data_IF_616023900914
#
_entry.id   IF_616023900914
#
_cell.length_a   1.000
_cell.length_b   1.000
_cell.length_c   1.000
_cell.angle_alpha   90.00
_cell.angle_beta   90.00
_cell.angle_gamma   90.00
#
_symmetry.space_group_name_H-M   'P 1'
#
loop_
_entity.id
_entity.type
_entity.pdbx_description
1 polymer ?
#
# COMPACT_ATOMS: atom_id res chain seq x y z
N UNK A 1 -25.95 26.48 -26.91
CA UNK A 1 -25.93 25.49 -26.19
C UNK A 1 -26.01 25.47 -24.75
N UNK A 2 -27.00 24.97 -24.46
CA UNK A 2 -26.89 24.82 -23.08
C UNK A 2 -26.83 23.60 -22.57
N UNK A 3 -25.42 23.32 -22.38
CA UNK A 3 -25.31 22.40 -21.73
C UNK A 3 -25.20 21.40 -20.67
N UNK A 4 -26.25 20.89 -20.79
CA UNK A 4 -27.21 19.77 -19.50
C UNK A 4 -26.10 18.90 -18.44
N UNK A 5 -25.67 19.48 -17.41
CA UNK A 5 -25.17 18.47 -16.49
C UNK A 5 -25.37 17.17 -17.14
N UNK A 6 -24.92 16.17 -17.05
CA UNK A 6 -25.11 14.64 -17.16
C UNK A 6 -25.47 14.16 -15.59
N UNK A 7 -26.82 14.37 -15.30
CA UNK A 7 -27.13 13.13 -14.26
C UNK A 7 -26.76 11.82 -14.11
N UNK A 8 -26.25 11.77 -12.94
CA UNK A 8 -25.47 9.90 -12.86
C UNK A 8 -26.97 9.07 -13.19
N UNK A 9 -26.53 8.20 -13.88
CA UNK A 9 -28.01 7.30 -14.40
C UNK A 9 -28.23 6.48 -13.02
N UNK A 10 -27.64 6.52 -11.71
CA UNK A 10 -28.05 5.91 -10.75
C UNK A 10 -27.78 6.35 -9.10
N UNK A 11 -28.89 5.59 -8.00
CA UNK A 11 -28.73 6.17 -7.25
C UNK A 11 -27.13 6.12 -6.53
N UNK A 12 -26.69 7.31 -5.40
CA UNK A 12 -25.75 7.57 -5.26
C UNK A 12 -25.05 6.86 -4.35
N UNK A 13 -24.43 6.12 -4.67
CA UNK A 13 -23.40 4.74 -3.77
C UNK A 13 -22.54 5.07 -3.73
N UNK A 14 -21.56 4.80 -2.56
CA UNK A 14 -19.72 5.32 -2.78
C UNK A 14 -19.22 3.81 -2.18
N UNK A 15 -18.31 3.29 -2.84
CA UNK A 15 -17.33 2.63 -2.73
C UNK A 15 -16.38 2.91 -2.37
N UNK A 16 -15.53 1.97 -1.59
CA UNK A 16 -14.26 2.31 -1.32
C UNK A 16 -13.18 1.04 -1.65
N UNK A 17 -11.92 1.10 -2.63
CA UNK A 17 -11.04 -0.13 -2.74
C UNK A 17 -10.49 -0.54 -0.97
N UNK A 18 -9.96 -1.61 -1.16
CA UNK A 18 -10.74 -2.11 0.25
C UNK A 18 -9.59 -3.76 0.60
N UNK A 19 -8.08 -3.26 0.86
CA UNK A 19 -7.11 -4.46 0.94
C UNK A 19 -7.24 -5.39 2.06
N UNK A 20 -7.59 -4.96 3.29
CA UNK A 20 -7.38 -5.13 4.24
C UNK A 20 -6.28 -4.26 4.98
N UNK A 21 -5.01 -3.95 4.21
CA UNK A 21 -4.00 -2.91 4.38
C UNK A 21 -4.87 -1.69 5.44
N UNK A 22 -3.84 -1.35 6.22
CA UNK A 22 -3.94 -0.31 7.20
C UNK A 22 -4.45 0.96 6.88
N UNK A 23 -4.28 1.15 5.19
CA UNK A 23 -4.85 2.75 4.58
C UNK A 23 -6.14 2.27 4.53
N UNK A 24 -6.39 1.03 4.14
CA UNK A 24 -8.27 0.52 3.56
C UNK A 24 -8.72 0.64 4.72
N UNK A 25 -8.57 -0.19 6.06
CA UNK A 25 -8.94 -0.08 6.86
C UNK A 25 -9.63 1.24 7.92
N UNK A 26 -8.42 1.79 7.84
CA UNK A 26 -8.51 3.28 8.35
C UNK A 26 -9.36 4.57 7.91
N UNK A 27 -9.53 4.36 6.13
CA UNK A 27 -10.60 5.04 5.53
C UNK A 27 -11.70 4.47 5.67
N UNK A 28 -12.10 3.08 5.86
CA UNK A 28 -13.36 2.68 6.21
C UNK A 28 -14.17 3.08 7.70
N UNK A 29 -13.21 3.08 8.47
CA UNK A 29 -13.14 3.05 9.69
C UNK A 29 -13.34 4.84 9.60
N UNK A 30 -12.53 5.58 9.38
CA UNK A 30 -13.06 7.26 9.53
C UNK A 30 -14.61 7.72 8.49
N UNK A 31 -14.49 6.77 7.52
CA UNK A 31 -15.91 6.88 6.84
C UNK A 31 -17.69 6.47 8.13
N UNK A 32 -16.99 5.26 8.97
CA UNK A 32 -17.50 5.01 9.38
C UNK A 32 -18.32 5.96 10.57
N UNK A 33 -17.04 6.58 11.28
CA UNK A 33 -16.98 7.46 12.42
C UNK A 33 -17.99 8.68 12.01
N UNK A 34 -17.68 9.04 10.25
CA UNK A 34 -18.09 10.39 10.34
C UNK A 34 -19.93 10.58 9.34
N UNK A 35 -19.95 9.44 8.86
CA UNK A 35 -21.07 9.00 8.32
C UNK A 35 -21.89 7.76 8.38
N UNK A 36 -23.14 8.70 8.80
CA UNK A 36 -24.05 7.93 9.75
C UNK A 36 -24.63 6.93 8.04
N UNK A 37 -24.96 5.60 8.30
CA UNK A 37 -25.46 4.40 7.34
C UNK A 37 -26.22 5.35 5.90
N UNK A 38 -27.01 5.84 5.89
CA UNK A 38 -28.10 6.78 5.56
C UNK A 38 -27.57 7.25 4.21
N UNK A 39 -26.58 8.53 4.76
CA UNK A 39 -25.63 9.29 3.94
C UNK A 39 -25.19 8.87 2.56
N UNK A 40 -25.63 9.28 1.59
CA UNK A 40 -24.67 9.02 0.30
C UNK A 40 -23.61 8.62 0.13
N UNK A 41 -22.49 9.46 1.09
CA UNK A 41 -21.22 9.07 1.15
C UNK A 41 -20.86 7.77 2.01
N UNK A 42 -21.57 7.79 2.91
CA UNK A 42 -21.70 6.18 3.62
C UNK A 42 -20.88 5.09 2.35
N UNK A 43 -19.93 4.34 2.80
CA UNK A 43 -19.10 3.37 1.85
C UNK A 43 -20.39 2.57 1.70
N UNK A 44 -20.66 1.84 0.45
CA UNK A 44 -21.47 0.67 0.80
C UNK A 44 -20.78 -0.20 0.43
N UNK A 45 -19.74 0.02 -0.62
CA UNK A 45 -19.06 -1.63 -1.16
C UNK A 45 -18.12 -1.47 -1.17
N UNK A 46 -16.85 -2.67 -0.45
CA UNK A 46 -15.32 -2.53 -0.75
C UNK A 46 -14.84 -3.46 -1.90
N UNK A 47 -14.13 -2.70 -3.09
CA UNK A 47 -13.65 -3.45 -3.80
C UNK A 47 -12.62 -4.15 -3.81
N UNK A 48 -12.15 -5.33 -3.52
CA UNK A 48 -10.93 -6.01 -3.17
C UNK A 48 -10.16 -6.53 -4.69
N UNK A 49 -9.47 -6.14 -5.39
CA UNK A 49 -8.53 -6.22 -6.33
C UNK A 49 -7.41 -7.88 -6.11
N UNK A 50 -8.03 -8.87 -7.09
CA UNK A 50 -6.90 -9.80 -7.50
C UNK A 50 -6.06 -9.49 -8.54
N UNK A 51 -4.73 -9.69 -8.26
CA UNK A 51 -3.98 -9.21 -9.78
C UNK A 51 -3.43 -7.88 -10.08
N UNK A 52 -3.62 -7.15 -9.02
CA UNK A 52 -3.23 -6.08 -9.34
C UNK A 52 -1.41 -5.57 -8.65
N UNK A 53 -1.36 -6.38 -7.38
CA UNK A 53 -0.23 -6.10 -6.83
C UNK A 53 0.73 -7.13 -7.29
N UNK A 54 2.33 -6.50 -7.61
CA UNK A 54 3.28 -7.47 -7.85
C UNK A 54 3.50 -7.95 -6.73
N UNK A 55 3.12 -7.74 -5.23
CA UNK A 55 3.39 -9.07 -4.44
C UNK A 55 2.10 -9.72 -4.47
N UNK A 56 0.98 -9.87 -4.81
CA UNK A 56 0.14 -10.73 -5.54
C UNK A 56 0.15 -11.90 -5.64
N UNK A 57 0.50 -12.97 -4.56
CA UNK A 57 0.92 -14.11 -5.36
C UNK A 57 0.46 -14.87 -6.44
N UNK A 58 0.92 -15.60 -7.24
CA UNK A 58 -0.01 -16.23 -8.63
C UNK A 58 -1.28 -17.98 -8.06
N UNK A 59 -1.02 -17.47 -6.29
CA UNK A 59 -1.83 -18.47 -6.18
C UNK A 59 -3.08 -17.98 -5.83
N UNK A 60 -4.14 -18.57 -6.09
CA UNK A 60 -5.88 -17.63 -6.31
C UNK A 60 -6.28 -18.23 -4.85
N UNK A 61 -5.85 -19.09 -3.91
CA UNK A 61 -5.97 -19.58 -3.01
C UNK A 61 -6.03 -18.70 -1.82
N UNK A 62 -4.83 -18.26 -1.93
CA UNK A 62 -4.37 -17.02 -0.61
C UNK A 62 -5.64 -15.32 -0.89
N UNK A 63 -5.98 -15.43 -1.75
CA UNK A 63 -7.00 -14.47 -2.16
C UNK A 63 -8.15 -14.86 -1.72
N UNK A 64 -8.27 -16.29 -1.98
CA UNK A 64 -9.80 -16.58 -1.62
C UNK A 64 -9.71 -16.74 0.47
N UNK A 65 -8.85 -17.25 0.73
CA UNK A 65 -8.40 -16.98 2.02
C UNK A 65 -8.38 -15.47 2.71
N UNK A 66 -8.28 -14.29 1.31
CA UNK A 66 -8.17 -13.09 2.09
C UNK A 66 -9.10 -12.65 2.35
N UNK A 67 -10.29 -12.97 1.06
CA UNK A 67 -11.52 -12.75 1.05
C UNK A 67 -12.41 -12.91 1.85
N UNK A 68 -12.25 -14.42 2.10
CA UNK A 68 -12.96 -15.21 3.81
C UNK A 68 -12.57 -14.24 4.57
N UNK A 69 -11.25 -13.74 5.05
CA UNK A 69 -11.16 -13.07 6.30
C UNK A 69 -11.42 -11.54 6.00
N UNK A 70 -11.48 -11.00 4.76
CA UNK A 70 -12.10 -9.40 5.15
C UNK A 70 -13.45 -9.61 5.03
N UNK A 71 -14.23 -10.60 4.58
CA UNK A 71 -15.28 -10.69 4.52
C UNK A 71 -16.27 -10.48 6.46
N UNK A 72 -15.40 -10.72 6.86
CA UNK A 72 -15.55 -10.58 8.71
C UNK A 72 -15.94 -9.31 8.74
N UNK A 73 -14.21 -8.80 8.22
CA UNK A 73 -14.68 -7.03 8.32
C UNK A 73 -15.79 -6.15 7.79
N UNK A 74 -15.91 -6.91 6.48
CA UNK A 74 -16.92 -5.97 5.87
C UNK A 74 -18.47 -6.20 6.65
N UNK A 75 -18.70 -7.31 6.97
CA UNK A 75 -19.98 -7.94 7.57
C UNK A 75 -19.99 -6.95 8.84
N UNK A 76 -18.82 -6.80 9.63
CA UNK A 76 -18.82 -6.17 11.19
C UNK A 76 -19.00 -4.51 10.41
N UNK A 77 -18.65 -4.13 9.48
CA UNK A 77 -18.73 -2.81 9.09
C UNK A 77 -20.13 -2.70 8.09
N UNK A 78 -20.67 -3.27 8.00
CA UNK A 78 -21.88 -3.16 6.96
C UNK A 78 -22.05 -2.35 5.73
N UNK A 79 -20.73 -3.37 5.12
CA UNK A 79 -20.65 -2.98 3.68
C UNK A 79 -20.49 -4.35 2.84
N UNK A 80 -20.55 -4.30 1.44
CA UNK A 80 -20.46 -5.41 0.59
C UNK A 80 -19.31 -5.40 -0.21
N UNK A 81 -18.76 -6.98 0.35
CA UNK A 81 -17.06 -7.12 -0.24
C UNK A 81 -17.10 -7.51 -1.68
N UNK A 82 -16.43 -6.85 -2.64
CA UNK A 82 -16.99 -7.33 -4.26
C UNK A 82 -15.72 -7.68 -4.60
N UNK A 83 -15.43 -9.26 -4.50
CA UNK A 83 -14.02 -9.72 -5.82
C UNK A 83 -13.77 -9.14 -6.79
N UNK A 84 -12.91 -8.49 -7.18
CA UNK A 84 -12.83 -8.28 -8.53
C UNK A 84 -11.32 -8.71 -9.00
N UNK A 85 -11.27 -9.81 -10.22
CA UNK A 85 -10.50 -10.21 -10.67
C UNK A 85 -9.86 -9.70 -11.83
N UNK A 86 -8.51 -9.64 -11.96
CA UNK A 86 -8.22 -9.11 -13.36
C UNK A 86 -6.79 -9.24 -13.26
N UNK A 87 -6.25 -9.47 -14.91
CA UNK A 87 -4.88 -9.40 -15.60
C UNK A 87 -4.22 -8.16 -15.87
N UNK A 88 -4.47 -7.26 -15.60
CA UNK A 88 -4.45 -5.91 -16.18
C UNK A 88 -2.71 -5.78 -15.65
N UNK A 89 -2.00 -6.56 -14.83
CA UNK A 89 -1.15 -6.41 -15.12
C UNK A 89 -0.11 -7.07 -15.76
N UNK A 90 -0.77 -7.76 -16.59
CA UNK A 90 0.18 -8.43 -18.07
C UNK A 90 0.21 -6.85 -19.37
N UNK A 91 -0.29 -6.11 -18.33
CA UNK A 91 0.15 -5.02 -19.80
C UNK A 91 1.73 -4.69 -19.62
N UNK A 92 2.01 -4.26 -18.29
CA UNK A 92 3.31 -3.82 -17.84
C UNK A 92 4.17 -5.13 -16.47
N UNK A 93 4.84 -5.90 -16.53
CA UNK A 93 5.36 -6.65 -15.09
C UNK A 93 6.19 -5.91 -14.40
N UNK A 94 7.03 -4.54 -14.54
CA UNK A 94 7.93 -4.05 -14.35
C UNK A 94 7.49 -3.17 -12.53
N UNK A 95 8.16 -3.55 -11.69
CA UNK A 95 7.94 -2.84 -10.30
C UNK A 95 7.76 -1.75 -10.10
N UNK A 96 8.75 -0.92 -10.96
CA UNK A 96 8.89 0.32 -10.92
C UNK A 96 7.84 1.29 -11.02
N UNK A 97 7.49 1.06 -12.49
CA UNK A 97 6.12 1.61 -13.33
C UNK A 97 5.04 1.43 -12.63
N UNK A 98 4.71 0.33 -12.07
CA UNK A 98 3.58 -0.25 -11.36
C UNK A 98 4.04 0.90 -10.14
N UNK A 99 4.73 0.60 -9.06
CA UNK A 99 4.90 2.28 -8.29
C UNK A 99 4.74 3.35 -8.32
N UNK A 100 5.71 3.67 -9.43
CA UNK A 100 5.85 5.12 -9.43
C UNK A 100 4.89 6.03 -10.97
N UNK A 101 3.82 5.59 -11.70
CA UNK A 101 3.24 5.90 -12.23
C UNK A 101 1.85 4.68 -12.83
N UNK A 102 1.53 3.50 -12.22
CA UNK A 102 0.30 2.46 -12.79
C UNK A 102 -0.60 2.38 -12.20
N UNK A 103 -0.17 2.04 -10.82
CA UNK A 103 -1.33 1.53 -9.75
C UNK A 103 -2.58 2.91 -9.86
N UNK A 104 -2.83 3.67 -9.59
CA UNK A 104 -3.25 5.02 -9.91
C UNK A 104 -4.78 4.52 -10.73
N UNK A 105 -3.85 4.30 -11.74
CA UNK A 105 -4.52 4.12 -13.43
C UNK A 105 -5.38 2.96 -13.19
N UNK A 106 -4.93 1.82 -12.38
CA UNK A 106 -5.43 0.61 -12.62
C UNK A 106 -6.80 0.95 -11.82
N UNK A 107 -6.50 1.78 -10.01
CA UNK A 107 -7.81 1.78 -9.38
C UNK A 107 -8.68 2.16 -10.48
N UNK A 108 -8.64 3.07 -11.03
CA UNK A 108 -9.62 4.17 -12.15
C UNK A 108 -9.95 3.37 -12.91
N UNK A 109 -9.19 2.37 -13.84
CA UNK A 109 -9.82 1.43 -14.85
C UNK A 109 -11.05 0.90 -13.79
N UNK A 110 -10.82 0.30 -12.61
CA UNK A 110 -11.78 -0.92 -12.22
C UNK A 110 -12.78 0.04 -11.39
N UNK A 111 -12.71 1.16 -11.15
CA UNK A 111 -13.87 2.19 -10.31
C UNK A 111 -14.71 2.24 -11.58
N UNK A 112 -14.21 2.57 -13.04
CA UNK A 112 -15.20 2.98 -14.16
C UNK A 112 -16.12 1.95 -14.30
N UNK A 113 -15.32 0.53 -14.17
CA UNK A 113 -16.23 -0.87 -14.85
C UNK A 113 -17.26 -0.65 -13.39
N UNK A 114 -17.34 0.18 -12.23
CA UNK A 114 -18.68 -0.17 -11.73
C UNK A 114 -19.59 1.47 -11.67
N UNK A 115 -19.15 2.01 -12.79
CA UNK A 115 -20.05 3.09 -13.00
C UNK A 115 -21.24 3.20 -13.23
N UNK A 116 -22.22 1.91 -13.20
CA UNK A 116 -23.26 1.25 -13.00
C UNK A 116 -23.99 1.21 -11.63
N UNK A 117 -22.97 1.42 -10.74
CA UNK A 117 -23.45 0.86 -8.99
C UNK A 117 -22.91 1.65 -8.59
N UNK A 118 -21.57 2.69 -8.71
CA UNK A 118 -21.17 3.23 -8.03
C UNK A 118 -20.91 4.33 -8.74
N UNK A 119 -21.19 6.04 -7.68
CA UNK A 119 -21.14 6.87 -8.19
C UNK A 119 -20.00 7.86 -7.93
N UNK A 120 -19.35 7.03 -6.33
CA UNK A 120 -17.99 7.66 -5.90
C UNK A 120 -17.30 6.43 -5.48
N UNK A 121 -16.01 6.22 -5.64
CA UNK A 121 -14.72 5.42 -5.11
C UNK A 121 -13.76 6.46 -4.35
N UNK A 122 -13.50 6.06 -3.66
CA UNK A 122 -12.45 6.29 -2.66
C UNK A 122 -11.40 5.50 -2.62
N UNK A 123 -9.86 6.21 -3.13
CA UNK A 123 -8.81 4.99 -2.93
C UNK A 123 -8.23 6.35 -1.28
N UNK A 124 -7.47 5.33 -0.58
CA UNK A 124 -7.08 5.28 0.84
C UNK A 124 -5.96 5.90 0.17
N UNK A 125 -5.62 7.12 1.00
CA UNK A 125 -4.02 7.66 0.83
C UNK A 125 -2.59 7.26 0.95
N UNK A 126 -1.81 6.86 0.82
CA UNK A 126 -0.60 6.05 1.57
C UNK A 126 0.11 6.62 2.81
N UNK A 127 -0.08 8.16 2.63
CA UNK A 127 0.53 8.75 3.77
C UNK A 127 -0.39 10.39 3.74
N UNK A 128 0.17 11.23 4.99
CA UNK A 128 0.05 12.50 4.51
C UNK A 128 0.60 13.18 3.79
N UNK A 129 0.03 14.45 3.22
CA UNK A 129 0.96 15.45 2.29
C UNK A 129 2.05 16.05 2.60
N UNK A 130 2.39 16.08 3.63
CA UNK A 130 3.73 16.50 3.47
C UNK A 130 5.24 15.28 3.07
N UNK A 131 4.66 14.16 3.65
CA UNK A 131 5.69 12.82 3.25
C UNK A 131 5.39 12.51 2.19
N UNK A 132 4.08 12.57 1.45
CA UNK A 132 3.47 11.58 0.21
C UNK A 132 4.37 11.99 -0.79
N UNK A 133 4.83 10.31 -1.12
CA UNK A 133 6.18 10.28 -2.40
C UNK A 133 5.11 10.58 -3.73
N UNK A 134 6.18 10.79 -4.88
CA UNK A 134 5.08 10.81 -6.50
C UNK A 134 4.99 9.38 -7.02
N UNK A 135 4.11 8.68 -6.41
CA UNK A 135 3.42 7.54 -6.48
C UNK A 135 2.12 7.65 -7.26
N UNK A 136 2.09 6.57 -8.13
CA UNK A 136 1.34 6.17 -9.11
C UNK A 136 -0.21 6.40 -8.51
N UNK A 137 -0.33 6.23 -7.53
CA UNK A 137 -1.56 7.03 -7.14
C UNK A 137 -1.19 8.30 -6.20
N UNK A 138 -2.02 9.63 -6.55
CA UNK A 138 -1.48 10.80 -5.90
C UNK A 138 -3.14 11.47 -6.30
N UNK A 139 -3.02 12.21 -5.07
CA UNK A 139 -4.46 12.89 -4.65
C UNK A 139 -4.43 14.34 -5.91
N UNK A 140 -3.16 14.15 -6.36
CA UNK A 140 -3.31 15.30 -7.88
C UNK A 140 -3.40 14.66 -9.13
N UNK A 141 -3.22 13.49 -9.27
CA UNK A 141 -3.48 12.41 -10.15
C UNK A 141 -5.29 11.90 -9.92
N UNK A 142 -5.42 11.39 -8.96
CA UNK A 142 -6.31 10.34 -9.02
C UNK A 142 -8.19 10.71 -9.58
N UNK A 143 -7.77 12.07 -8.68
CA UNK A 143 -9.09 12.81 -8.85
C UNK A 143 -9.60 13.01 -10.62
N UNK A 144 -8.25 12.84 -11.31
CA UNK A 144 -8.15 13.24 -12.98
C UNK A 144 -8.86 12.07 -13.49
N UNK A 145 -8.74 11.18 -12.83
CA UNK A 145 -9.50 9.77 -13.09
C UNK A 145 -11.39 9.86 -13.54
N UNK A 146 -11.79 10.67 -12.59
CA UNK A 146 -13.00 11.00 -12.55
C UNK A 146 -13.76 11.27 -13.91
N UNK A 147 -15.12 10.43 -13.84
CA UNK A 147 -16.25 11.02 -15.07
C UNK A 147 -17.32 11.47 -14.64
N UNK A 148 -17.87 12.14 -15.55
CA UNK A 148 -19.54 12.41 -15.18
C UNK A 148 -20.44 11.69 -14.36
N UNK A 149 -20.18 10.37 -14.38
CA UNK A 149 -20.79 9.33 -14.11
C UNK A 149 -20.81 8.67 -12.89
N UNK A 150 -18.82 9.18 -12.26
CA UNK A 150 -18.04 8.39 -11.75
C UNK A 150 -17.16 9.10 -10.83
N UNK A 151 -17.17 9.60 -9.59
CA UNK A 151 -16.36 10.62 -8.89
C UNK A 151 -15.28 9.79 -8.14
N UNK A 152 -14.39 9.65 -8.73
CA UNK A 152 -13.14 9.05 -7.80
C UNK A 152 -12.27 9.92 -6.97
N UNK A 153 -12.11 9.80 -5.26
CA UNK A 153 -12.04 10.80 -4.36
C UNK A 153 -9.94 9.99 -3.86
N UNK A 154 -9.50 10.89 -3.74
CA UNK A 154 -8.43 10.56 -2.98
C UNK A 154 -8.31 11.28 -1.00
N UNK A 155 -8.71 10.02 -0.70
CA UNK A 155 -9.40 9.97 1.41
C UNK A 155 -7.58 9.84 1.83
N UNK A 156 -7.84 10.71 2.89
CA UNK A 156 -7.11 10.08 4.62
C UNK A 156 -6.16 11.27 4.27
N UNK A 157 -5.51 12.30 3.47
CA UNK A 157 -4.37 13.40 2.93
C UNK A 157 -3.83 13.79 4.38
N UNK A 158 -4.31 13.81 5.54
CA UNK A 158 -3.95 14.29 6.46
C UNK A 158 -3.51 13.04 7.65
N UNK A 159 -3.35 11.92 7.81
CA UNK A 159 -3.08 11.03 8.86
C UNK A 159 -1.45 10.56 7.87
N UNK A 160 -0.75 10.55 9.49
CA UNK A 160 0.67 10.00 9.04
C UNK A 160 -0.06 8.25 9.13
N UNK A 161 1.24 7.41 9.18
CA UNK A 161 0.72 5.67 9.08
C UNK A 161 0.22 5.36 10.30
N UNK A 162 0.87 6.05 11.30
CA UNK A 162 0.79 5.68 12.79
C UNK A 162 -0.64 6.54 13.17
N UNK A 163 -1.30 7.49 12.85
CA UNK A 163 -2.78 8.08 12.74
C UNK A 163 -3.47 6.58 12.47
N UNK A 164 -3.27 6.31 11.33
CA UNK A 164 -4.33 5.21 11.10
C UNK A 164 -4.40 3.97 11.60
N UNK A 165 -3.35 3.53 12.24
CA UNK A 165 -2.99 2.96 12.91
C UNK A 165 -3.84 2.67 14.48
N UNK A 166 -3.86 3.90 15.04
CA UNK A 166 -4.65 4.43 16.35
C UNK A 166 -5.57 4.43 16.17
N UNK A 167 -6.40 5.06 15.28
CA UNK A 167 -7.97 5.03 14.27
C UNK A 167 -8.17 3.67 14.51
N UNK A 168 -7.79 2.51 13.98
CA UNK A 168 -8.23 1.30 13.89
C UNK A 168 -7.66 0.44 15.17
N UNK A 169 -6.99 0.81 15.72
CA UNK A 169 -6.62 0.50 17.52
C UNK A 169 -8.14 -0.07 18.29
N UNK A 170 -8.88 0.55 18.01
CA UNK A 170 -10.64 -0.12 18.92
C UNK A 170 -11.35 -0.58 18.23
N UNK A 171 -10.64 -1.28 16.86
CA UNK A 171 -11.77 -2.32 16.02
C UNK A 171 -11.08 -3.62 16.10
N UNK A 172 -12.05 -4.28 17.07
CA UNK A 172 -11.33 -5.84 17.03
C UNK A 172 -10.69 -6.67 16.04
N UNK A 173 -12.46 -6.39 15.06
CA UNK A 173 -12.31 -7.21 14.03
C UNK A 173 -11.88 -7.41 12.81
N UNK A 174 -11.30 -5.50 12.75
CA UNK A 174 -10.46 -5.10 11.73
C UNK A 174 -8.83 -6.00 12.16
N UNK A 175 -8.62 -5.57 13.23
CA UNK A 175 -7.72 -6.01 14.16
C UNK A 175 -6.82 -7.16 13.70
N UNK A 176 -7.80 -8.56 13.33
CA UNK A 176 -7.77 -9.83 13.50
C UNK A 176 -7.32 -10.67 11.76
N UNK A 177 -7.85 -9.43 11.04
CA UNK A 177 -7.68 -9.23 9.61
C UNK A 177 -7.19 -7.88 9.23
N UNK A 178 -5.91 -7.83 9.57
CA UNK A 178 -4.97 -6.75 8.73
C UNK A 178 -4.11 -7.90 7.94
N UNK A 179 -3.86 -7.07 6.44
CA UNK A 179 -2.91 -7.89 5.42
C UNK A 179 -2.29 -6.12 4.88
N UNK A 180 -1.51 -6.42 5.26
CA UNK A 180 0.12 -5.67 5.65
C UNK A 180 1.10 -6.45 4.33
N UNK A 181 1.71 -7.52 5.00
CA UNK A 181 2.90 -8.83 4.18
C UNK A 181 2.81 -8.13 3.04
N UNK A 182 4.15 -7.76 2.56
CA UNK A 182 4.71 -7.62 1.21
C UNK A 182 4.79 -9.14 0.36
N UNK A 183 5.42 -9.83 0.62
CA UNK A 183 6.11 -10.99 0.36
C UNK A 183 5.22 -12.12 0.09
N UNK A 184 4.17 -12.03 1.00
CA UNK A 184 2.73 -12.89 1.23
C UNK A 184 1.27 -11.98 0.85
N UNK A 185 1.00 -11.00 0.20
CA UNK A 185 0.21 -10.58 -0.12
C UNK A 185 -0.99 -11.01 -1.36
N UNK A 186 -2.27 -11.52 -0.93
CA UNK A 186 -2.42 -11.10 0.17
C UNK A 186 -3.15 -12.53 1.38
N UNK A 187 -1.86 -13.51 1.13
CA UNK A 187 -2.11 -14.25 2.67
C UNK A 187 -1.78 -14.07 3.92
N UNK A 188 -1.02 -14.56 4.77
CA UNK A 188 -0.50 -14.04 6.08
C UNK A 188 0.56 -13.58 5.98
N UNK A 189 0.30 -12.50 7.16
CA UNK A 189 1.43 -11.41 7.57
C UNK A 189 2.75 -12.74 8.13
N UNK A 190 4.12 -12.09 7.40
CA UNK A 190 4.67 -13.45 7.96
C UNK A 190 5.64 -12.68 9.26
N UNK A 191 5.49 -11.64 9.92
CA UNK A 191 5.83 -10.72 10.55
C UNK A 191 7.44 -10.61 11.00
N UNK A 192 7.95 -10.87 9.51
CA UNK A 192 9.84 -10.33 9.47
C UNK A 192 9.54 -9.87 8.30
N UNK A 193 9.14 -9.23 7.24
CA UNK A 193 9.20 -8.68 6.41
C UNK A 193 9.07 -6.79 7.27
N UNK A 194 9.50 -5.96 6.06
CA UNK A 194 10.07 -4.59 6.53
C UNK A 194 8.22 -3.98 6.76
N UNK A 195 7.12 -4.25 6.06
CA UNK A 195 6.06 -3.81 6.06
C UNK A 195 5.52 -3.98 7.14
N UNK A 196 5.40 -5.96 7.43
CA UNK A 196 5.11 -6.32 8.79
C UNK A 196 5.75 -5.58 10.14
N UNK A 197 7.08 -5.65 9.82
CA UNK A 197 7.51 -4.92 11.44
C UNK A 197 7.44 -3.69 11.71
N UNK A 198 7.00 -2.73 10.52
CA UNK A 198 6.41 -1.29 10.53
C UNK A 198 5.12 -1.49 11.62
N UNK A 199 4.41 -2.12 11.13
CA UNK A 199 3.06 -2.48 11.26
C UNK A 199 3.01 -3.06 12.74
N UNK A 200 3.86 -3.97 12.98
CA UNK A 200 3.65 -4.08 14.52
C UNK A 200 4.82 -2.99 15.55
N UNK A 201 5.25 -2.60 15.11
CA UNK A 201 5.79 -1.29 15.50
C UNK A 201 4.64 0.04 15.77
N UNK A 202 4.10 0.17 15.31
CA UNK A 202 2.61 1.36 15.03
C UNK A 202 1.69 0.68 16.21
N UNK A 203 1.09 -0.71 16.07
CA UNK A 203 0.75 -1.44 16.70
C UNK A 203 0.97 -1.51 18.28
N UNK A 204 2.45 -1.57 18.36
CA UNK A 204 2.85 -1.75 19.93
C UNK A 204 2.99 -0.42 20.49
N UNK A 205 3.12 1.08 19.11
CA UNK A 205 2.95 2.63 20.14
C UNK A 205 1.06 2.49 20.39
N UNK A 206 0.77 2.01 19.10
CA UNK A 206 -0.84 1.70 20.13
C UNK A 206 -1.47 1.27 21.05
N UNK A 207 -0.60 -0.05 21.41
CA UNK A 207 -0.98 -0.55 22.99
C UNK A 207 -2.18 -1.61 22.39
N UNK A 208 -1.65 -2.42 21.47
CA UNK A 208 -2.96 -3.39 21.22
C UNK A 208 -2.26 -4.26 19.79
N UNK A 209 -0.57 -4.57 20.38
CA UNK A 209 -0.04 -5.28 19.47
C UNK A 209 -0.12 -7.26 19.53
N UNK A 210 -0.61 -7.21 20.75
CA UNK A 210 -0.62 -8.22 21.86
C UNK A 210 -2.61 -8.71 22.07
N UNK A 211 -3.25 -7.80 21.19
CA UNK A 211 -4.21 -7.84 21.12
C UNK A 211 -5.11 -8.62 19.41
N UNK A 212 -3.88 -8.72 18.74
CA UNK A 212 -4.18 -8.78 17.23
C UNK A 212 -3.70 -10.39 16.72
N UNK A 213 -4.27 -11.95 16.29
CA UNK A 213 -3.75 -12.81 16.03
C UNK A 213 -3.09 -12.54 14.40
N UNK A 214 -3.18 -11.12 14.11
CA UNK A 214 -2.58 -10.75 12.43
C UNK A 214 -0.68 -10.94 12.32
N UNK A 215 -0.09 -10.70 13.33
CA UNK A 215 1.03 -11.19 14.00
C UNK A 215 1.31 -11.74 14.77
N UNK A 216 3.18 -12.51 15.22
CA UNK A 216 3.75 -12.69 15.98
C UNK A 216 3.43 -11.43 17.28
N UNK A 217 2.96 -11.52 18.56
CA UNK A 217 3.16 -10.65 19.29
C UNK A 217 4.40 -9.86 20.04
N UNK A 218 5.45 -10.09 18.94
CA UNK A 218 7.06 -9.77 19.91
C UNK A 218 7.51 -8.86 18.41
N UNK A 219 8.01 -7.63 18.89
CA UNK A 219 9.16 -7.07 18.05
C UNK A 219 10.03 -7.07 19.13
N UNK A 220 12.13 -7.35 18.31
CA UNK A 220 12.82 -6.86 18.54
C UNK A 220 13.81 -6.32 18.45
N UNK A 221 15.11 -5.73 18.45
CA UNK A 221 15.99 -5.06 18.01
C UNK A 221 16.42 -5.57 16.72
N UNK A 222 16.73 -7.14 17.28
CA UNK A 222 17.19 -7.90 16.02
C UNK A 222 16.33 -8.16 14.70
N UNK A 223 15.18 -8.41 15.21
CA UNK A 223 14.22 -8.07 14.12
C UNK A 223 14.40 -7.20 13.04
N UNK A 224 14.17 -5.83 13.76
CA UNK A 224 14.46 -4.81 13.01
C UNK A 224 15.98 -4.84 12.26
N UNK A 225 17.10 -4.94 13.02
CA UNK A 225 18.74 -5.10 12.38
C UNK A 225 18.75 -5.75 11.22
N UNK A 226 17.68 -6.78 10.83
CA UNK A 226 17.91 -8.01 9.63
C UNK A 226 16.43 -7.02 8.99
N UNK A 227 15.40 -7.22 9.25
CA UNK A 227 13.91 -6.73 8.54
C UNK A 227 14.22 -5.30 7.70
N UNK A 228 13.97 -4.48 8.45
CA UNK A 228 14.16 -3.24 7.89
C UNK A 228 15.36 -2.53 7.37
N UNK A 229 14.97 -2.51 6.16
CA UNK A 229 16.01 -0.96 5.40
C UNK A 229 15.53 -0.33 4.25
N UNK A 230 15.53 0.94 5.11
CA UNK A 230 15.18 2.05 4.77
C UNK A 230 16.22 2.45 3.14
N UNK A 231 15.28 2.51 2.57
CA UNK A 231 15.66 3.07 1.00
C UNK A 231 15.12 4.19 0.33
N UNK A 232 14.23 4.87 1.24
CA UNK A 232 13.80 5.50 0.28
C UNK A 232 13.06 6.88 1.23
N UNK A 233 12.64 8.00 0.95
CA UNK A 233 12.26 8.95 2.08
C UNK A 233 10.64 8.75 2.65
N UNK A 234 10.10 8.22 1.93
CA UNK A 234 8.75 7.28 2.44
C UNK A 234 8.81 6.17 3.16
N UNK A 235 9.99 5.95 3.49
CA UNK A 235 10.23 4.60 4.70
C UNK A 235 10.49 5.37 5.64
N UNK A 236 11.83 6.27 5.50
CA UNK A 236 12.84 7.38 6.61
C UNK A 236 11.32 7.89 7.21
N UNK A 237 10.48 8.76 6.91
CA UNK A 237 8.79 9.47 7.22
C UNK A 237 8.36 8.64 8.07
N UNK A 238 7.75 7.43 7.49
CA UNK A 238 7.70 6.04 8.39
C UNK A 238 8.21 5.91 9.75
N UNK A 239 9.72 5.59 9.59
CA UNK A 239 10.27 5.48 10.71
C UNK A 239 10.55 6.62 12.09
N UNK A 240 10.69 7.85 11.24
CA UNK A 240 11.03 8.75 11.88
C UNK A 240 9.86 9.19 12.77
N UNK A 241 8.50 8.72 12.44
CA UNK A 241 7.31 8.99 13.05
C UNK A 241 7.28 8.09 14.72
N UNK A 242 7.91 7.34 14.66
CA UNK A 242 7.81 6.06 15.10
C UNK A 242 8.79 6.53 16.68
N UNK A 243 9.98 7.08 16.71
CA UNK A 243 10.81 7.90 17.73
C UNK A 243 10.49 7.94 18.47
N UNK A 244 9.31 9.20 18.83
CA UNK A 244 8.54 10.13 19.83
C UNK A 244 8.42 9.17 20.80
N UNK A 245 6.92 8.53 19.77
CA UNK A 245 6.24 7.58 20.65
C UNK A 245 6.71 6.06 21.33
N UNK A 246 7.96 5.53 20.36
CA UNK A 246 9.20 4.77 21.66
C UNK A 246 9.49 5.17 22.58
N UNK A 247 10.11 6.01 22.46
CA UNK A 247 11.10 6.82 23.25
C UNK A 247 9.78 6.97 24.65
N UNK A 248 8.89 7.82 24.14
CA UNK A 248 7.83 7.91 25.75
C UNK A 248 7.94 6.08 26.20
N UNK A 249 7.19 5.77 25.63
CA UNK A 249 6.89 4.34 25.95
C UNK A 249 8.27 2.87 26.55
N UNK A 250 9.47 3.86 26.78
CA UNK A 250 10.45 3.62 27.18
C UNK A 250 11.08 2.27 26.37
N UNK A 251 10.77 1.98 25.09
CA UNK A 251 11.42 1.25 24.30
C UNK A 251 12.93 1.45 23.41
N UNK A 252 13.69 2.10 24.55
CA UNK A 252 15.29 2.37 24.21
C UNK A 252 15.99 1.34 23.18
N UNK A 253 16.29 0.15 23.43
CA UNK A 253 16.40 -0.34 22.74
C UNK A 253 16.12 -0.76 20.71
N UNK A 254 14.68 -0.61 21.35
CA UNK A 254 14.38 -0.33 19.27
C UNK A 254 14.53 0.88 18.86
N UNK A 255 14.17 1.65 19.26
CA UNK A 255 14.85 3.15 19.66
C UNK A 255 16.26 3.25 18.99
N UNK A 256 17.16 3.05 19.33
CA UNK A 256 18.53 3.01 18.91
C UNK A 256 18.46 1.87 17.51
N UNK A 257 18.00 0.76 17.05
CA UNK A 257 17.86 0.02 16.24
C UNK A 257 17.28 0.72 15.32
N UNK A 258 16.01 1.76 15.20
CA UNK A 258 15.55 2.76 14.47
C UNK A 258 17.04 3.85 13.69
N UNK A 259 17.16 4.58 14.59
CA UNK A 259 18.11 5.35 14.64
C UNK A 259 19.64 4.78 13.86
N UNK A 260 19.99 3.75 14.24
CA UNK A 260 20.77 3.02 13.04
C UNK A 260 20.49 2.75 12.26
N UNK A 261 19.02 2.33 11.61
CA UNK A 261 18.54 2.19 10.22
C UNK A 261 19.11 3.41 9.41
N UNK A 262 18.34 4.44 10.09
CA UNK A 262 18.11 5.83 9.74
C UNK A 262 19.53 6.21 9.37
N UNK A 263 19.97 6.40 10.58
CA UNK A 263 22.00 6.62 9.99
C UNK A 263 22.80 5.90 9.37
N UNK A 264 22.47 4.91 8.73
CA UNK A 264 22.66 4.02 7.29
C UNK A 264 22.32 4.55 6.22
N UNK A 265 20.87 4.90 6.55
CA UNK A 265 20.33 5.60 5.17
C UNK A 265 20.98 6.79 4.97
N UNK A 266 21.00 7.59 5.98
CA UNK A 266 21.76 9.39 5.80
C UNK A 266 23.04 9.10 4.94
N UNK A 267 24.12 7.88 6.03
CA UNK A 267 25.07 7.50 4.99
C UNK A 267 25.27 7.82 3.88
N UNK A 268 24.35 6.62 3.42
CA UNK A 268 24.18 6.14 2.00
C UNK A 268 23.96 7.22 0.73
N UNK A 269 23.33 8.20 1.67
CA UNK A 269 23.04 9.66 0.39
C UNK A 269 23.90 10.59 0.24
N UNK A 270 24.79 10.57 1.84
CA UNK A 270 25.75 11.77 1.54
C UNK A 270 27.27 10.81 1.04
N UNK A 271 27.60 10.13 1.27
CA UNK A 271 28.49 9.30 0.46
C UNK A 271 27.90 9.56 -1.10
N UNK A 272 27.45 9.86 -1.60
CA UNK A 272 26.87 9.32 -2.72
C UNK A 272 26.76 7.80 -2.49
N UNK A 273 25.78 6.77 -3.30
CA UNK A 273 25.73 5.95 -3.56
C UNK A 273 26.56 6.18 -5.26
N UNK A 274 27.46 6.02 -5.47
CA UNK A 274 28.43 6.46 -6.82
C UNK A 274 27.90 5.34 -7.62
N UNK A 275 26.60 4.78 -7.65
CA UNK A 275 26.06 3.65 -8.23
C UNK A 275 26.15 4.47 -9.60
N UNK A 276 27.48 4.91 -10.08
CA UNK A 276 27.53 4.60 -11.56
C UNK A 276 26.98 3.81 -12.52
N UNK A 277 27.00 2.26 -11.72
CA UNK A 277 25.68 1.51 -12.01
C UNK A 277 24.55 1.58 -12.30
N UNK A 278 23.54 2.40 -11.54
CA UNK A 278 22.40 3.11 -11.43
C UNK A 278 22.23 4.07 -12.14
N UNK A 279 23.54 5.04 -12.31
CA UNK A 279 23.39 5.91 -13.14
C UNK A 279 23.38 5.83 -14.81
N UNK A 280 24.56 4.71 -14.79
CA UNK A 280 24.60 4.26 -16.70
C UNK A 280 23.69 3.28 -16.83
N UNK A 281 22.82 2.64 -15.64
CA UNK A 281 21.16 2.39 -16.18
C UNK A 281 20.45 2.96 -16.95
N UNK A 282 19.97 4.16 -15.84
CA UNK A 282 19.34 5.56 -15.83
C UNK A 282 19.78 5.90 -17.30
N UNK A 283 21.25 5.96 -18.02
CA UNK A 283 21.80 7.04 -18.96
C UNK A 283 21.44 5.77 -20.14
N UNK A 284 21.17 4.55 -20.22
CA UNK A 284 21.72 3.08 -20.77
C UNK A 284 19.90 3.41 -20.81
N UNK A 285 19.12 3.51 -20.22
CA UNK A 285 17.47 3.75 -20.46
C UNK A 285 17.30 4.91 -21.08
N UNK A 286 17.67 5.96 -20.29
CA UNK A 286 17.15 7.38 -21.42
C UNK A 286 17.64 7.45 -22.81
N UNK A 287 18.67 7.18 -22.97
CA UNK A 287 19.59 7.49 -24.48
C UNK A 287 20.04 6.38 -25.16
N UNK A 288 20.04 4.85 -24.65
CA UNK A 288 20.13 3.70 -25.41
C UNK A 288 19.41 2.87 -25.21
N UNK A 289 17.90 3.18 -25.15
CA UNK A 289 16.92 2.17 -25.32
C UNK A 289 16.96 1.21 -24.08
N UNK A 290 17.67 1.08 -23.44
CA UNK A 290 18.47 -0.14 -22.53
C UNK A 290 19.16 -1.36 -23.43
N UNK A 291 19.78 -1.11 -24.01
CA UNK A 291 21.03 -2.20 -25.11
C UNK A 291 21.73 -2.02 -24.14
N UNK A 292 22.79 -1.43 -23.44
CA UNK A 292 23.81 -1.86 -22.75
C UNK A 292 23.25 -2.97 -21.71
N UNK A 293 21.85 -2.43 -20.79
CA UNK A 293 21.70 -3.66 -19.72
C UNK A 293 21.65 -5.04 -20.60
N UNK A 294 20.94 -5.16 -22.17
CA UNK A 294 20.84 -5.77 -22.58
C UNK A 294 21.55 -7.20 -23.56
N UNK A 295 23.05 -6.25 -23.86
CA UNK A 295 23.91 -6.97 -24.20
C UNK A 295 25.03 -7.47 -22.82
N UNK A 296 24.81 -6.94 -22.03
CA UNK A 296 25.60 -7.44 -20.36
C UNK A 296 24.47 -8.95 -19.90
N UNK A 297 23.22 -9.25 -20.83
CA UNK A 297 22.46 -9.95 -20.02
C UNK A 297 22.88 -11.42 -21.02
N UNK A 298 23.19 -10.64 -22.16
CA UNK A 298 23.84 -11.72 -23.39
C UNK A 298 25.17 -12.15 -22.92
N UNK A 299 25.75 -11.54 -23.07
CA UNK A 299 27.36 -11.45 -22.41
C UNK A 299 27.40 -12.62 -20.75
N UNK A 300 26.57 -12.01 -19.70
CA UNK A 300 26.99 -12.64 -19.15
C UNK A 300 26.01 -14.89 -18.91
N UNK A 301 25.00 -14.09 -19.57
CA UNK A 301 24.63 -15.88 -19.83
C UNK A 301 25.58 -16.63 -20.47
N UNK A 302 26.30 -15.73 -22.03
CA UNK A 302 27.29 -17.07 -22.93
C UNK A 302 28.36 -16.80 -21.84
N UNK A 303 28.64 -16.30 -20.90
CA UNK A 303 29.92 -17.01 -19.57
C UNK A 303 29.62 -17.78 -18.78
N UNK A 304 28.19 -17.92 -18.37
CA UNK A 304 27.80 -19.14 -17.89
C UNK A 304 27.50 -20.29 -18.00
N UNK A 305 27.35 -20.31 -19.87
CA UNK A 305 27.07 -21.48 -20.59
C UNK A 305 28.47 -22.68 -20.81
N UNK A 306 29.42 -21.80 -20.27
CA UNK A 306 30.49 -22.23 -20.62
C UNK A 306 31.41 -22.76 -19.03
N UNK A 307 30.14 -23.51 -17.93
CA UNK A 307 31.20 -24.26 -16.89
C UNK A 307 30.16 -25.25 -16.55
N UNK A 308 30.45 -26.47 -17.64
CA UNK A 308 29.81 -27.50 -17.70
C UNK A 308 31.08 -28.44 -18.00
N UNK A 309 31.82 -29.60 -17.33
CA UNK A 309 32.51 -30.12 -17.66
C UNK A 309 31.29 -31.80 -17.32
#
# INVERSE_FOLDING_TARGET
MRTRIPTPRTPERAGLFFSGGIDSLAALRMNRLNFPMEYPRSVKDGVLIYGQNIESDTRPETFQQALKALSEVARDASITLVPVYTNIRHLHGGSGFFREKFHGAILGAVAHAFSRRLTVVSIASTYDIPNLGPWGSHPFLDTNYSSSDLRILHTDIRLSRLDKVRLIADWPVALQNIKVCGPNWPGVNCGRCEKCVRTMLELLIAGVLEKTKAFPNVVSKELILSAVQITNPFKESCYRDLIGPLTEKGHRDIVHAIEHQLSRYHKRLKTGDKNWRAMAKKFDVKFLNGNLVRLKRVIVSNLKGKHVP
#
